data_IF_896711189030
#
_entry.id   IF_896711189030
#
_cell.length_a   1.000
_cell.length_b   1.000
_cell.length_c   1.000
_cell.angle_alpha   90.00
_cell.angle_beta   90.00
_cell.angle_gamma   90.00
#
_symmetry.space_group_name_H-M   'P 1'
#
loop_
_entity.id
_entity.type
_entity.pdbx_description
1 polymer ?
#
# COMPACT_ATOMS: atom_id res chain seq x y z
N UNK A 1 59.40 -19.15 8.71
CA UNK A 1 58.24 -18.93 7.81
C UNK A 1 56.67 -18.68 8.93
N UNK A 2 56.51 -17.72 8.92
CA UNK A 2 54.92 -17.75 10.00
C UNK A 2 54.12 -17.96 8.92
N UNK A 3 53.32 -18.82 9.06
CA UNK A 3 51.88 -18.46 8.02
C UNK A 3 51.00 -17.32 8.89
N UNK A 4 50.67 -16.59 7.55
CA UNK A 4 49.41 -15.97 7.97
C UNK A 4 48.13 -16.64 7.64
N UNK A 5 47.34 -16.78 9.08
CA UNK A 5 46.02 -17.28 8.92
C UNK A 5 45.27 -15.75 8.62
N UNK A 6 44.61 -15.67 7.32
CA UNK A 6 43.53 -15.02 7.27
C UNK A 6 41.95 -15.69 7.45
N UNK A 7 41.63 -15.21 8.55
CA UNK A 7 40.25 -15.08 8.85
C UNK A 7 39.12 -14.22 8.07
N UNK A 8 38.80 -15.14 7.07
CA UNK A 8 37.57 -14.87 6.46
C UNK A 8 36.56 -14.56 7.57
N UNK A 9 36.30 -13.38 7.94
CA UNK A 9 34.59 -13.27 8.71
C UNK A 9 33.78 -12.79 7.67
N UNK A 10 32.67 -13.96 7.33
CA UNK A 10 31.39 -13.93 6.80
C UNK A 10 31.12 -12.71 7.54
N UNK A 11 30.53 -11.56 7.05
CA UNK A 11 29.47 -10.35 7.25
C UNK A 11 28.17 -10.98 7.08
N UNK A 12 27.73 -11.57 7.50
CA UNK A 12 26.25 -11.73 7.11
C UNK A 12 25.17 -10.57 8.11
N UNK A 13 25.16 -9.46 6.50
CA UNK A 13 24.41 -8.64 6.52
C UNK A 13 22.82 -8.89 6.64
N UNK A 14 22.00 -8.94 7.84
CA UNK A 14 20.78 -9.26 8.08
C UNK A 14 20.44 -7.77 8.00
N UNK A 15 19.76 -7.41 6.44
CA UNK A 15 18.77 -6.63 5.63
C UNK A 15 17.39 -6.44 6.44
N UNK A 16 17.14 -5.32 7.22
CA UNK A 16 16.00 -5.86 8.28
C UNK A 16 15.39 -4.99 7.13
N UNK A 17 14.43 -5.35 6.40
CA UNK A 17 13.40 -5.01 5.60
C UNK A 17 11.80 -4.56 6.07
N UNK A 18 11.55 -3.47 5.85
CA UNK A 18 9.97 -2.93 6.07
C UNK A 18 8.93 -3.32 5.01
N UNK A 19 8.20 -4.85 5.65
CA UNK A 19 7.14 -4.98 4.92
C UNK A 19 5.90 -3.81 5.10
N UNK A 20 5.81 -2.96 3.75
CA UNK A 20 4.34 -1.97 4.29
C UNK A 20 3.15 -2.37 3.31
N UNK A 21 1.89 -2.04 3.91
CA UNK A 21 0.75 -1.95 3.18
C UNK A 21 0.84 -1.01 2.48
N UNK A 22 0.39 -0.75 1.65
CA UNK A 22 -0.36 0.35 0.90
C UNK A 22 -2.02 0.21 -0.06
N UNK A 23 -2.72 1.27 0.77
CA UNK A 23 -4.30 1.30 0.09
C UNK A 23 -4.33 2.12 -0.74
N UNK A 24 -4.77 2.45 -2.16
CA UNK A 24 -5.09 3.18 -3.16
C UNK A 24 -6.04 3.24 -3.23
N UNK A 25 -7.13 4.69 -3.58
CA UNK A 25 -8.34 4.58 -3.76
C UNK A 25 -8.54 5.42 -5.79
N UNK A 26 -9.47 4.95 -5.81
CA UNK A 26 -10.13 6.04 -6.81
C UNK A 26 -10.75 7.26 -6.27
N UNK A 27 -10.34 8.16 -7.27
CA UNK A 27 -9.95 10.04 -6.17
C UNK A 27 -10.98 11.04 -7.29
N UNK A 28 -11.27 10.81 -8.67
CA UNK A 28 -12.13 11.57 -9.65
C UNK A 28 -12.80 10.31 -10.43
N UNK A 29 -14.14 11.11 -10.60
CA UNK A 29 -14.59 9.98 -11.76
C UNK A 29 -14.32 9.79 -13.52
N UNK A 30 -13.07 10.62 -13.84
CA UNK A 30 -12.38 10.43 -14.58
C UNK A 30 -11.18 9.24 -14.14
N UNK A 31 -10.83 8.68 -12.98
CA UNK A 31 -10.40 7.27 -12.63
C UNK A 31 -11.09 6.06 -13.02
N UNK A 32 -12.14 6.07 -13.48
CA UNK A 32 -12.95 4.54 -13.36
C UNK A 32 -13.71 4.99 -14.64
N UNK A 33 -13.81 4.06 -14.94
CA UNK A 33 -15.29 3.97 -16.73
C UNK A 33 -15.30 2.39 -17.20
N UNK A 34 -16.09 2.31 -17.80
CA UNK A 34 -16.02 1.12 -19.08
C UNK A 34 -16.32 1.34 -20.48
N UNK A 35 -15.92 1.01 -21.37
CA UNK A 35 -15.83 1.09 -22.78
C UNK A 35 -15.99 0.17 -23.45
N UNK A 36 -16.89 -0.03 -24.56
CA UNK A 36 -16.95 -0.78 -25.43
C UNK A 36 -15.65 -0.88 -26.10
N UNK A 37 -15.39 -2.13 -26.59
CA UNK A 37 -13.48 -1.92 -27.40
C UNK A 37 -13.85 -0.86 -28.73
N UNK A 38 -13.22 0.16 -28.52
CA UNK A 38 -12.76 1.35 -29.83
C UNK A 38 -14.24 2.09 -29.63
N UNK A 39 -14.65 2.72 -28.58
CA UNK A 39 -15.86 3.55 -28.21
C UNK A 39 -15.72 4.64 -27.45
N UNK A 40 -16.32 5.65 -26.90
CA UNK A 40 -16.37 6.59 -26.02
C UNK A 40 -16.48 6.11 -24.60
N UNK A 41 -15.33 5.54 -23.44
CA UNK A 41 -15.63 5.75 -22.07
C UNK A 41 -16.98 6.01 -21.15
N UNK A 42 -18.37 5.04 -21.04
CA UNK A 42 -18.81 5.59 -20.10
C UNK A 42 -18.08 6.04 -18.66
N UNK A 43 -18.16 7.23 -18.27
CA UNK A 43 -17.61 7.90 -17.05
C UNK A 43 -19.17 8.30 -16.09
N UNK A 44 -18.31 8.96 -15.01
CA UNK A 44 -19.21 9.46 -14.03
C UNK A 44 -20.74 8.30 -13.97
N UNK A 45 -20.89 6.90 -13.87
CA UNK A 45 -22.50 6.60 -13.22
C UNK A 45 -22.07 5.91 -11.61
N UNK A 46 -23.08 5.40 -11.57
CA UNK A 46 -23.42 4.96 -10.37
C UNK A 46 -22.41 3.20 -10.34
N UNK A 47 -22.12 2.92 -11.43
CA UNK A 47 -21.60 0.97 -11.33
C UNK A 47 -21.02 0.96 -12.25
N UNK A 48 -19.47 0.35 -12.41
CA UNK A 48 -18.99 -0.57 -13.43
C UNK A 48 -19.53 -1.57 -14.09
N UNK A 49 -19.36 -1.71 -15.25
CA UNK A 49 -19.68 -3.17 -15.78
C UNK A 49 -18.15 -3.97 -16.03
N UNK A 50 -18.01 -5.30 -15.64
CA UNK A 50 -16.88 -5.82 -15.96
C UNK A 50 -17.57 -7.29 -16.78
N UNK A 51 -17.05 -7.23 -17.80
CA UNK A 51 -18.07 -8.60 -19.04
C UNK A 51 -18.02 -7.99 -20.14
N UNK A 52 -19.51 -8.91 -20.27
CA UNK A 52 -19.87 -8.82 -22.41
C UNK A 52 -21.21 -8.07 -21.44
N UNK A 53 -21.64 -7.52 -22.90
CA UNK A 53 -23.05 -6.76 -22.83
C UNK A 53 -23.90 -7.40 -23.27
N UNK A 54 -25.18 -7.30 -23.18
CA UNK A 54 -26.64 -8.06 -23.90
C UNK A 54 -26.37 -8.31 -24.69
N UNK A 55 -25.71 -7.37 -25.83
CA UNK A 55 -25.78 -7.68 -26.84
C UNK A 55 -24.25 -8.70 -27.85
N UNK A 56 -23.61 -8.80 -26.57
CA UNK A 56 -22.17 -9.77 -26.97
C UNK A 56 -20.99 -8.74 -27.35
N UNK A 57 -20.85 -7.27 -26.86
CA UNK A 57 -19.47 -6.90 -26.57
C UNK A 57 -18.70 -6.91 -25.30
N UNK A 58 -17.78 -6.88 -26.04
CA UNK A 58 -16.64 -6.76 -24.52
C UNK A 58 -16.81 -5.77 -24.25
N UNK A 59 -16.99 -5.45 -22.78
CA UNK A 59 -16.57 -4.06 -21.92
C UNK A 59 -15.25 -4.28 -21.25
N UNK A 60 -14.97 -2.64 -21.76
CA UNK A 60 -13.33 -2.85 -20.88
C UNK A 60 -13.84 -1.73 -19.71
N UNK A 61 -13.15 -2.43 -18.39
CA UNK A 61 -13.33 -1.59 -17.21
C UNK A 61 -12.05 -1.21 -17.08
N UNK A 62 -11.45 0.27 -16.98
CA UNK A 62 -10.08 0.95 -16.70
C UNK A 62 -10.54 1.51 -14.71
N UNK A 63 -9.60 1.26 -14.26
CA UNK A 63 -9.52 1.61 -13.35
C UNK A 63 -7.87 2.56 -12.47
N UNK A 64 -7.88 3.72 -12.68
CA UNK A 64 -6.96 4.56 -12.68
C UNK A 64 -6.39 4.80 -10.66
N UNK A 65 -5.74 4.39 -10.33
CA UNK A 65 -5.40 4.61 -8.89
C UNK A 65 -4.34 5.64 -8.90
N UNK A 66 -4.66 6.80 -8.06
CA UNK A 66 -3.69 7.49 -8.11
C UNK A 66 -2.85 8.24 -6.57
N UNK A 67 -1.55 8.77 -6.61
CA UNK A 67 -1.07 8.58 -5.69
C UNK A 67 -0.35 6.66 -4.68
N UNK A 68 -0.24 6.33 -6.10
CA UNK A 68 0.63 5.06 -5.78
C UNK A 68 1.75 5.12 -5.15
N UNK A 69 1.99 5.22 -3.83
CA UNK A 69 3.03 5.29 -3.30
C UNK A 69 4.40 4.28 -3.58
N UNK A 70 4.37 3.03 -4.28
CA UNK A 70 4.90 1.58 -3.84
C UNK A 70 6.33 2.66 -4.47
N UNK A 71 7.56 2.23 -3.98
CA UNK A 71 8.79 2.80 -4.67
C UNK A 71 9.40 2.22 -5.59
N UNK A 72 9.54 2.94 -6.58
CA UNK A 72 10.69 2.09 -7.96
C UNK A 72 11.32 1.22 -7.44
N UNK A 73 11.40 -0.34 -8.38
CA UNK A 73 11.72 -1.30 -7.65
C UNK A 73 11.45 -2.01 -6.60
N UNK A 74 10.46 -1.56 -5.46
CA UNK A 74 10.41 -1.97 -4.60
C UNK A 74 9.62 -3.93 -5.44
N UNK A 75 10.19 -4.96 -3.96
CA UNK A 75 9.55 -6.07 -4.29
C UNK A 75 8.13 -5.93 -4.19
N UNK A 76 6.85 -6.50 -5.36
CA UNK A 76 5.68 -6.85 -4.55
C UNK A 76 5.03 -7.90 -4.42
N UNK A 77 4.96 -8.32 -2.43
CA UNK A 77 4.44 -9.24 -2.34
C UNK A 77 3.37 -9.63 -2.88
N UNK A 78 2.30 -8.66 -2.25
CA UNK A 78 0.59 -9.31 -2.86
C UNK A 78 0.33 -8.23 -2.82
N UNK A 79 -0.59 -7.64 -4.43
CA UNK A 79 -1.45 -6.96 -5.19
C UNK A 79 -2.95 -7.61 -5.64
N UNK A 80 -3.74 -6.81 -4.86
CA UNK A 80 -5.20 -7.14 -5.00
C UNK A 80 -6.15 -5.78 -5.47
N UNK A 81 -6.81 -5.70 -6.27
CA UNK A 81 -8.06 -4.82 -6.45
C UNK A 81 -9.38 -5.32 -6.16
N UNK A 82 -9.85 -4.87 -4.60
CA UNK A 82 -11.03 -5.19 -3.61
C UNK A 82 -12.44 -4.18 -4.76
N UNK A 83 -13.36 -4.87 -5.38
CA UNK A 83 -14.17 -4.57 -5.73
C UNK A 83 -15.39 -4.47 -4.61
N UNK A 84 -16.71 -3.46 -4.22
CA UNK A 84 -17.52 -3.57 -3.91
C UNK A 84 -18.73 -3.67 -5.04
N UNK A 85 -19.80 -4.93 -4.90
CA UNK A 85 -20.44 -5.29 -5.70
C UNK A 85 -21.81 -4.41 -5.83
N UNK A 86 -22.18 -3.91 -7.09
CA UNK A 86 -23.62 -3.19 -6.61
C UNK A 86 -24.74 -3.69 -7.17
N UNK A 87 -24.71 -4.96 -7.34
CA UNK A 87 -25.93 -6.43 -8.10
C UNK A 87 -25.24 -7.16 -7.24
N UNK A 88 -26.75 -8.57 -7.37
CA UNK A 88 -26.22 -10.11 -6.80
C UNK A 88 -25.77 -10.23 -8.19
N UNK A 89 -24.62 -10.80 -8.54
CA UNK A 89 -24.28 -11.48 -10.00
C UNK A 89 -23.99 -13.04 -9.14
N UNK A 90 -24.78 -14.22 -10.38
CA UNK A 90 -23.76 -15.54 -9.81
C UNK A 90 -22.94 -16.10 -11.08
N UNK A 91 -22.64 -15.19 -11.93
CA UNK A 91 -22.08 -15.84 -13.20
C UNK A 91 -20.70 -15.64 -13.15
N UNK A 92 -20.27 -16.27 -14.12
CA UNK A 92 -18.21 -16.89 -13.92
C UNK A 92 -18.21 -16.14 -15.43
N UNK A 93 -17.17 -15.10 -14.77
CA UNK A 93 -16.43 -14.33 -15.79
C UNK A 93 -15.23 -14.37 -16.14
N UNK A 94 -14.52 -14.78 -16.89
CA UNK A 94 -13.08 -14.59 -17.07
C UNK A 94 -12.48 -13.65 -18.03
N UNK A 95 -11.69 -13.19 -16.69
CA UNK A 95 -11.03 -11.62 -16.94
C UNK A 95 -9.73 -11.80 -17.12
N UNK A 96 -8.83 -11.41 -18.13
CA UNK A 96 -7.74 -10.75 -17.78
C UNK A 96 -7.35 -9.16 -17.55
N UNK A 97 -6.61 -9.34 -16.57
CA UNK A 97 -6.02 -7.90 -16.21
C UNK A 97 -4.24 -7.84 -16.60
N UNK A 98 -4.72 -6.10 -17.42
CA UNK A 98 -3.44 -6.07 -17.53
C UNK A 98 -2.89 -4.28 -16.55
N UNK A 99 -1.81 -3.91 -17.10
CA UNK A 99 -2.13 -2.41 -16.58
C UNK A 99 -1.38 -1.64 -18.17
N UNK A 100 -1.77 -0.25 -17.30
CA UNK A 100 -0.86 0.64 -19.12
C UNK A 100 0.50 0.60 -18.65
N UNK A 101 1.52 0.47 -19.68
CA UNK A 101 2.77 0.48 -19.50
C UNK A 101 3.27 1.86 -19.62
N UNK A 102 2.73 2.70 -18.72
CA UNK A 102 3.04 4.33 -18.20
C UNK A 102 3.77 4.31 -17.14
N UNK A 103 4.88 4.97 -17.04
CA UNK A 103 5.19 5.40 -15.23
C UNK A 103 4.67 6.47 -14.64
N UNK A 104 3.39 7.08 -15.81
CA UNK A 104 2.38 7.79 -14.90
C UNK A 104 1.17 7.70 -15.73
N UNK A 105 0.23 7.09 -15.31
CA UNK A 105 -0.93 6.87 -16.43
C UNK A 105 -1.58 8.54 -16.72
N UNK A 106 -2.28 8.93 -17.46
CA UNK A 106 -3.18 10.01 -17.80
C UNK A 106 -4.28 9.45 -17.15
N UNK A 107 -5.46 10.57 -17.08
CA UNK A 107 -6.97 9.95 -16.89
C UNK A 107 -7.51 9.42 -17.77
N UNK A 108 -9.00 8.93 -17.95
CA UNK A 108 -9.74 8.44 -18.77
C UNK A 108 -10.51 9.77 -19.53
N UNK A 109 -9.86 9.83 -20.28
CA UNK A 109 -11.04 11.18 -21.14
C UNK A 109 -11.92 10.69 -21.73
N UNK A 110 -12.97 11.16 -22.21
CA UNK A 110 -14.42 11.13 -22.99
C UNK A 110 -14.01 10.88 -24.46
N UNK A 111 -12.58 10.27 -25.00
CA UNK A 111 -12.86 9.79 -26.40
C UNK A 111 -12.65 8.44 -26.51
N UNK A 112 -12.72 8.33 -28.11
CA UNK A 112 -12.75 7.13 -28.66
C UNK A 112 -11.21 6.50 -28.34
N UNK A 113 -11.83 4.99 -27.83
CA UNK A 113 -10.31 4.46 -27.20
C UNK A 113 -9.77 4.56 -26.20
N UNK A 114 -10.13 5.58 -25.37
CA UNK A 114 -9.19 6.09 -24.03
C UNK A 114 -9.54 5.11 -23.27
N UNK A 115 -9.79 4.21 -23.00
CA UNK A 115 -9.50 2.68 -22.07
C UNK A 115 -8.53 1.66 -23.11
N UNK A 116 -9.04 1.22 -24.44
CA UNK A 116 -9.58 0.17 -24.57
C UNK A 116 -7.75 0.01 -26.06
N UNK A 117 -7.45 0.87 -26.18
CA UNK A 117 -6.52 1.54 -26.90
C UNK A 117 -5.11 2.01 -26.20
N UNK A 118 -4.90 1.75 -24.74
CA UNK A 118 -4.22 1.79 -24.32
C UNK A 118 -2.77 1.31 -24.32
N UNK A 119 -1.72 1.30 -24.59
CA UNK A 119 -0.54 0.81 -24.76
C UNK A 119 -0.60 -0.02 -23.04
N UNK A 120 -0.35 -1.86 -23.32
CA UNK A 120 -0.51 -2.38 -22.15
C UNK A 120 0.75 -3.14 -21.33
N UNK A 121 1.37 -3.38 -20.37
CA UNK A 121 1.84 -4.14 -19.90
C UNK A 121 2.11 -5.37 -20.89
N UNK A 122 3.41 -5.89 -20.84
CA UNK A 122 3.82 -7.27 -20.73
C UNK A 122 2.97 -8.42 -20.07
N UNK A 123 3.07 -8.40 -18.70
CA UNK A 123 2.37 -9.27 -17.64
C UNK A 123 1.05 -8.78 -17.49
N UNK A 124 0.56 -10.01 -17.59
CA UNK A 124 -1.47 -9.60 -17.33
C UNK A 124 -1.46 -11.28 -16.10
N UNK A 125 -2.31 -10.66 -15.87
CA UNK A 125 -2.95 -11.84 -14.85
C UNK A 125 -4.42 -12.10 -15.20
N UNK A 126 -5.09 -13.46 -15.23
CA UNK A 126 -6.15 -14.04 -15.23
C UNK A 126 -6.57 -14.27 -13.67
N UNK A 127 -8.30 -13.55 -14.13
CA UNK A 127 -9.59 -13.53 -12.94
C UNK A 127 -10.33 -14.27 -13.12
N UNK A 128 -11.10 -14.79 -12.31
CA UNK A 128 -12.53 -15.65 -12.49
C UNK A 128 -13.43 -15.11 -11.10
N UNK A 129 -14.11 -14.27 -11.94
CA UNK A 129 -15.35 -13.86 -10.84
C UNK A 129 -16.13 -15.00 -9.78
N UNK A 130 -16.28 -14.78 -8.80
CA UNK A 130 -17.21 -16.00 -7.90
C UNK A 130 -18.40 -15.22 -7.85
N UNK A 131 -19.21 -15.74 -7.12
CA UNK A 131 -20.28 -14.87 -6.60
C UNK A 131 -20.62 -14.14 -5.96
N UNK A 132 -20.99 -13.00 -6.91
CA UNK A 132 -21.16 -11.14 -6.02
C UNK A 132 -22.21 -11.16 -5.42
N UNK A 133 -22.18 -11.01 -4.19
CA UNK A 133 -23.22 -10.59 -3.13
C UNK A 133 -23.60 -8.78 -3.16
N UNK A 134 -24.88 -8.47 -3.24
CA UNK A 134 -25.15 -6.93 -3.19
C UNK A 134 -24.52 -6.31 -2.02
N UNK A 135 -23.66 -5.55 -2.25
CA UNK A 135 -22.96 -4.57 -1.25
C UNK A 135 -21.58 -5.39 -0.52
N UNK A 136 -21.31 -6.63 -1.20
CA UNK A 136 -20.26 -6.77 -0.09
C UNK A 136 -19.14 -7.01 -0.54
N UNK A 137 -18.27 -6.10 -0.09
CA UNK A 137 -16.67 -6.11 -0.25
C UNK A 137 -15.89 -6.77 -0.03
N UNK A 138 -16.26 -8.24 -0.33
CA UNK A 138 -15.60 -9.82 0.34
C UNK A 138 -14.45 -10.56 -0.36
N UNK A 139 -14.00 -11.69 -0.42
CA UNK A 139 -12.89 -12.08 -1.06
C UNK A 139 -13.18 -12.69 -2.15
N UNK A 140 -14.86 -12.85 -2.65
CA UNK A 140 -15.06 -12.74 -4.21
C UNK A 140 -15.27 -11.92 -5.18
N UNK A 141 -14.85 -10.70 -4.57
CA UNK A 141 -15.19 -9.51 -5.44
C UNK A 141 -14.02 -9.08 -5.05
N UNK A 142 -12.50 -9.93 -4.96
CA UNK A 142 -11.36 -9.45 -5.06
C UNK A 142 -10.49 -9.91 -6.24
N UNK A 143 -9.63 -9.49 -7.10
CA UNK A 143 -9.12 -10.05 -8.18
C UNK A 143 -7.91 -11.13 -7.56
N UNK A 144 -7.07 -12.01 -8.04
CA UNK A 144 -6.32 -12.67 -8.31
C UNK A 144 -4.88 -11.63 -8.03
N UNK A 145 -3.62 -12.18 -7.85
CA UNK A 145 -2.42 -11.69 -7.33
C UNK A 145 -2.31 -10.35 -8.93
N UNK A 146 -1.70 -9.47 -8.56
CA UNK A 146 -1.38 -8.53 -9.08
C UNK A 146 -0.10 -7.51 -9.18
N UNK A 147 0.87 -8.56 -8.18
CA UNK A 147 2.11 -8.31 -8.80
C UNK A 147 3.01 -7.96 -9.84
N UNK A 148 3.13 -9.24 -10.50
CA UNK A 148 3.87 -8.61 -11.57
C UNK A 148 3.37 -7.58 -12.84
N UNK A 149 2.48 -7.50 -12.79
CA UNK A 149 1.84 -6.25 -13.61
C UNK A 149 2.24 -4.72 -12.90
N UNK A 150 2.23 -5.13 -11.58
CA UNK A 150 2.49 -3.96 -10.62
C UNK A 150 4.50 -3.50 -10.52
N UNK A 151 4.83 -4.41 -10.35
CA UNK A 151 6.87 -4.70 -10.88
C UNK A 151 7.20 -4.18 -12.03
N UNK A 152 6.31 -4.59 -13.00
CA UNK A 152 6.08 -4.04 -14.49
C UNK A 152 6.37 -2.41 -14.32
N UNK A 153 5.58 -1.82 -13.86
CA UNK A 153 5.02 -0.15 -13.99
C UNK A 153 5.94 -0.15 -13.40
N UNK A 154 6.57 -0.30 -11.92
CA UNK A 154 7.21 0.41 -11.41
C UNK A 154 9.13 0.26 -11.28
N UNK A 155 8.84 -0.31 -12.38
CA UNK A 155 10.57 -0.53 -12.44
C UNK A 155 10.66 0.15 -13.70
N UNK A 156 9.48 0.39 -14.66
CA UNK A 156 9.67 1.66 -15.89
C UNK A 156 10.66 2.78 -15.28
N UNK A 157 11.44 3.45 -16.59
CA UNK A 157 12.13 4.66 -16.35
C UNK A 157 11.04 5.84 -16.51
N UNK A 158 11.26 6.82 -15.33
CA UNK A 158 10.35 7.50 -15.01
C UNK A 158 9.31 7.61 -13.78
N UNK A 159 9.15 6.09 -13.20
CA UNK A 159 8.24 6.17 -12.44
C UNK A 159 8.78 6.77 -10.86
N UNK A 160 7.87 7.30 -10.26
CA UNK A 160 7.88 7.79 -9.07
C UNK A 160 6.75 7.63 -8.37
N UNK A 161 7.24 7.15 -6.86
CA UNK A 161 6.39 6.86 -6.40
C UNK A 161 5.32 8.41 -5.70
N UNK A 162 4.19 8.24 -5.87
CA UNK A 162 2.67 8.77 -5.95
C UNK A 162 2.33 9.09 -7.36
N UNK A 163 3.18 8.54 -8.58
CA UNK A 163 2.11 8.72 -9.34
C UNK A 163 1.24 7.38 -10.15
N UNK A 164 0.35 7.31 -11.13
CA UNK A 164 -1.01 7.07 -11.52
C UNK A 164 -0.62 5.40 -12.36
N UNK A 165 -1.38 4.45 -11.63
CA UNK A 165 -1.42 3.41 -12.17
C UNK A 165 -2.66 3.19 -12.97
N UNK A 166 -2.90 2.80 -14.43
CA UNK A 166 -4.18 1.92 -14.70
C UNK A 166 -4.44 1.02 -14.53
N UNK A 167 -5.23 0.04 -14.44
CA UNK A 167 -5.26 -1.10 -14.89
C UNK A 167 -6.66 -1.56 -15.64
N UNK A 168 -6.65 -2.30 -16.35
CA UNK A 168 -7.89 -2.37 -17.90
C UNK A 168 -8.31 -3.94 -17.83
N UNK A 169 -9.61 -4.15 -17.19
CA UNK A 169 -10.19 -5.45 -17.34
C UNK A 169 -10.98 -5.97 -18.50
N UNK A 170 -10.63 -7.21 -18.87
CA UNK A 170 -10.81 -7.47 -20.39
C UNK A 170 -11.73 -8.69 -19.98
N UNK A 171 -12.82 -8.84 -20.29
CA UNK A 171 -13.08 -10.04 -20.86
C UNK A 171 -12.59 -11.25 -21.74
N UNK A 172 -12.60 -12.70 -21.33
CA UNK A 172 -12.29 -13.41 -22.22
C UNK A 172 -12.55 -14.64 -22.34
N UNK A 173 -12.72 -15.98 -23.58
CA UNK A 173 -12.09 -15.20 -24.38
C UNK A 173 -12.67 -14.26 -24.98
N UNK A 174 -12.30 -13.49 -26.11
CA UNK A 174 -13.10 -12.50 -26.57
C UNK A 174 -14.20 -12.84 -28.09
N UNK A 175 -14.70 -14.12 -27.82
CA UNK A 175 -15.54 -14.21 -28.51
C UNK A 175 -17.02 -14.51 -28.01
N UNK A 176 -17.39 -13.50 -28.10
CA UNK A 176 -19.07 -13.25 -27.56
C UNK A 176 -20.08 -14.65 -26.63
N UNK A 177 -19.63 -14.87 -25.81
CA UNK A 177 -21.02 -15.51 -25.25
C UNK A 177 -22.38 -14.40 -25.53
N UNK A 178 -23.12 -15.11 -26.15
CA UNK A 178 -24.47 -14.61 -26.52
C UNK A 178 -25.75 -14.62 -25.06
N UNK A 179 -24.82 -14.88 -24.06
CA UNK A 179 -25.37 -14.79 -22.70
C UNK A 179 -25.06 -13.48 -22.18
N UNK A 180 -25.46 -12.84 -21.21
CA UNK A 180 -25.17 -11.52 -20.54
C UNK A 180 -24.25 -11.64 -19.85
N UNK A 181 -23.15 -11.82 -19.41
CA UNK A 181 -22.19 -12.38 -18.26
C UNK A 181 -21.30 -11.14 -17.64
N UNK A 182 -22.17 -10.27 -16.34
CA UNK A 182 -21.63 -9.24 -16.15
C UNK A 182 -21.76 -9.03 -15.07
N UNK A 183 -20.76 -8.28 -14.01
CA UNK A 183 -20.07 -7.86 -12.59
C UNK A 183 -20.08 -6.93 -12.61
N UNK A 184 -21.06 -6.30 -11.88
CA UNK A 184 -21.25 -4.89 -11.86
C UNK A 184 -20.80 -4.48 -9.96
N UNK A 185 -19.69 -3.62 -10.06
CA UNK A 185 -19.26 -3.13 -9.12
C UNK A 185 -20.11 -1.36 -9.06
N UNK A 186 -19.65 -0.89 -7.71
CA UNK A 186 -20.04 0.83 -7.74
C UNK A 186 -18.04 1.64 -8.07
N UNK A 187 -18.70 2.27 -8.72
CA UNK A 187 -18.03 3.69 -8.97
C UNK A 187 -17.45 4.35 -7.91
N UNK A 188 -16.82 5.52 -8.21
CA UNK A 188 -16.78 6.37 -7.59
C UNK A 188 -17.24 7.68 -7.36
N UNK A 189 -18.52 7.90 -8.18
CA UNK A 189 -20.04 8.34 -7.75
C UNK A 189 -20.65 8.21 -6.52
N UNK A 190 -20.26 6.79 -6.24
CA UNK A 190 -20.86 6.12 -4.89
C UNK A 190 -20.31 6.86 -3.27
N UNK A 191 -19.22 7.29 -3.85
CA UNK A 191 -18.29 7.32 -3.17
C UNK A 191 -16.76 7.00 -2.43
N UNK A 192 -15.79 7.40 -2.60
CA UNK A 192 -14.12 6.77 -1.87
C UNK A 192 -14.78 4.61 -1.37
N UNK A 193 -15.27 5.22 -0.80
CA UNK A 193 -15.69 4.25 0.24
C UNK A 193 -16.06 2.49 -0.43
N UNK A 194 -16.98 3.09 -1.59
CA UNK A 194 -17.52 2.26 -2.31
C UNK A 194 -16.92 1.83 -3.80
N UNK A 195 -15.98 2.82 -4.35
CA UNK A 195 -15.35 2.64 -5.53
C UNK A 195 -13.98 1.68 -5.08
N UNK A 196 -13.23 1.08 -6.94
CA UNK A 196 -12.53 0.01 -6.30
C UNK A 196 -11.19 0.10 -5.33
N UNK A 197 -10.90 -0.69 -4.77
CA UNK A 197 -9.39 -0.18 -3.97
C UNK A 197 -8.15 -1.15 -4.19
N UNK A 198 -7.41 -0.70 -4.61
CA UNK A 198 -5.81 -1.42 -4.64
C UNK A 198 -4.97 -1.47 -3.71
N UNK A 199 -5.22 -2.73 -3.34
CA UNK A 199 -4.12 -2.95 -1.81
C UNK A 199 -2.89 -3.66 -2.25
N UNK A 200 -1.37 -2.76 -2.01
CA UNK A 200 -0.34 -3.56 -2.87
C UNK A 200 0.39 -3.76 -1.06
N UNK A 201 1.02 -4.41 -1.08
CA UNK A 201 2.17 -5.12 -0.21
C UNK A 201 3.24 -5.41 -0.21
N UNK A 202 4.56 -4.45 0.15
CA UNK A 202 6.00 -4.59 -1.06
C UNK A 202 6.93 -4.85 0.03
N UNK A 203 7.91 -4.57 -0.46
CA UNK A 203 9.06 -4.13 0.39
C UNK A 203 9.85 -2.92 -0.03
N UNK A 204 9.57 -2.86 1.01
CA UNK A 204 10.66 -0.68 0.19
C UNK A 204 12.17 -1.08 1.08
N UNK A 205 12.61 -1.46 -0.83
CA UNK A 205 14.22 -1.49 -0.09
C UNK A 205 14.95 -0.22 -0.19
N UNK A 206 14.31 1.14 -0.19
CA UNK A 206 14.77 2.58 -0.66
C UNK A 206 14.40 2.66 1.12
N UNK A 207 13.77 2.44 2.38
CA UNK A 207 14.00 2.67 3.32
C UNK A 207 15.29 1.89 3.96
N UNK A 208 15.83 1.27 3.39
CA UNK A 208 17.11 0.45 3.59
C UNK A 208 18.17 1.19 2.91
N UNK A 209 18.46 2.79 2.88
CA UNK A 209 18.98 3.73 3.07
C UNK A 209 18.99 4.63 4.01
N UNK A 210 19.60 4.11 5.03
CA UNK A 210 20.13 4.69 5.77
C UNK A 210 19.49 6.15 7.11
N UNK A 211 18.21 6.71 6.63
CA UNK A 211 17.78 7.45 7.36
C UNK A 211 16.07 7.02 8.19
N UNK A 212 15.21 5.80 8.22
CA UNK A 212 13.93 5.41 8.81
C UNK A 212 13.93 4.67 9.55
N UNK A 213 15.11 3.89 10.31
CA UNK A 213 15.67 3.39 11.67
C UNK A 213 15.80 3.96 12.55
N UNK A 214 16.98 5.12 11.92
CA UNK A 214 17.75 5.77 12.62
C UNK A 214 16.84 7.61 13.83
N UNK A 215 15.77 7.57 13.15
CA UNK A 215 14.96 8.52 13.29
C UNK A 215 13.54 8.18 14.47
N UNK A 216 13.73 7.08 15.06
CA UNK A 216 12.51 6.30 15.51
C UNK A 216 13.45 6.00 16.84
N UNK A 217 12.15 5.54 17.90
CA UNK A 217 12.85 5.20 19.55
C UNK A 217 11.47 4.34 19.62
N UNK A 218 12.19 3.02 20.14
CA UNK A 218 11.71 2.19 20.68
C UNK A 218 11.69 1.99 21.97
N UNK A 219 10.31 1.36 22.59
CA UNK A 219 10.26 1.47 23.87
C UNK A 219 9.43 0.04 24.00
N UNK A 220 10.32 -0.70 24.97
CA UNK A 220 10.10 -1.89 25.73
C UNK A 220 9.91 -1.92 26.98
N UNK A 221 8.71 -2.68 27.31
CA UNK A 221 7.62 -3.11 26.89
C UNK A 221 6.38 -1.92 26.78
N UNK A 222 5.90 -2.06 26.01
CA UNK A 222 4.93 -1.07 25.57
C UNK A 222 3.36 -1.52 24.83
N UNK A 223 2.51 -2.13 25.49
CA UNK A 223 2.27 -1.16 27.10
C UNK A 223 3.19 -1.42 28.34
N UNK A 224 3.96 -0.38 29.48
CA UNK A 224 4.99 -0.98 30.41
C UNK A 224 3.62 -0.46 31.51
N UNK A 225 4.40 -1.37 33.02
CA UNK A 225 3.66 -1.86 33.92
C UNK A 225 4.96 -1.11 35.16
N UNK A 226 6.09 -1.52 35.42
CA UNK A 226 6.93 -0.71 36.16
C UNK A 226 8.13 -0.70 35.41
N UNK A 227 8.53 -0.68 34.33
CA UNK A 227 10.11 -0.33 33.76
C UNK A 227 9.80 0.02 32.55
N UNK A 228 10.64 0.19 31.70
CA UNK A 228 11.04 0.38 30.01
C UNK A 228 11.94 0.76 29.50
N UNK A 229 12.38 0.18 28.43
CA UNK A 229 13.99 0.11 27.95
C UNK A 229 13.69 1.04 26.63
N UNK A 230 14.58 1.99 26.31
CA UNK A 230 14.13 2.64 25.27
C UNK A 230 15.48 2.16 24.72
N UNK A 231 15.48 2.24 23.10
CA UNK A 231 16.85 2.00 21.98
C UNK A 231 16.98 3.36 21.59
N UNK A 232 17.21 3.67 20.84
CA UNK A 232 17.83 4.65 19.65
C UNK A 232 18.95 4.65 18.77
N UNK A 233 19.06 4.35 17.80
CA UNK A 233 20.80 4.47 17.20
C UNK A 233 21.28 5.67 16.72
N UNK A 234 20.23 6.84 16.59
CA UNK A 234 20.72 8.42 16.25
C UNK A 234 20.99 9.16 17.58
N UNK A 235 19.45 9.03 18.23
CA UNK A 235 19.25 9.61 20.22
C UNK A 235 20.31 9.32 20.58
N UNK A 236 20.77 7.72 20.92
CA UNK A 236 21.42 7.68 22.11
C UNK A 236 23.22 7.64 21.50
N UNK A 237 23.34 7.96 20.21
CA UNK A 237 24.61 8.21 19.90
C UNK A 237 25.77 9.57 20.51
N UNK A 238 25.07 10.06 21.36
CA UNK A 238 25.28 11.73 21.74
C UNK A 238 24.53 11.88 22.82
N UNK A 239 25.02 12.88 24.08
CA UNK A 239 24.33 13.24 25.46
C UNK A 239 23.14 14.09 25.06
N UNK A 240 22.15 13.34 25.75
CA UNK A 240 21.06 13.91 25.54
C UNK A 240 19.90 13.93 26.86
N UNK A 241 18.62 14.21 26.78
CA UNK A 241 17.96 14.25 27.87
C UNK A 241 16.45 13.57 27.18
N UNK A 242 16.11 12.43 28.03
CA UNK A 242 14.67 11.85 28.44
C UNK A 242 13.76 12.25 28.70
N UNK A 243 12.76 12.59 28.45
CA UNK A 243 11.34 12.78 28.95
C UNK A 243 10.36 12.15 28.74
N UNK A 244 9.35 12.27 30.01
CA UNK A 244 7.78 11.43 29.69
C UNK A 244 7.05 13.00 29.82
N UNK A 245 5.89 12.85 29.46
CA UNK A 245 5.20 14.19 29.24
C UNK A 245 3.76 13.12 29.68
N UNK A 246 2.40 13.50 30.08
CA UNK A 246 1.50 13.19 30.58
C UNK A 246 0.18 13.82 28.93
N UNK A 247 -0.40 13.42 28.91
CA UNK A 247 -1.75 14.02 27.56
C UNK A 247 -1.54 15.76 27.32
N UNK A 248 -1.67 16.31 28.03
CA UNK A 248 -1.72 17.83 28.37
C UNK A 248 -0.57 18.57 28.07
N UNK A 249 0.94 17.22 27.92
CA UNK A 249 2.17 18.22 27.46
C UNK A 249 3.04 18.65 28.79
N UNK A 250 2.50 18.26 29.81
CA UNK A 250 3.15 18.30 31.54
C UNK A 250 4.59 17.50 31.11
N UNK A 251 5.29 17.63 31.77
CA UNK A 251 6.58 16.57 31.91
C UNK A 251 6.85 15.97 33.15
N UNK A 252 6.54 15.00 33.12
CA UNK A 252 6.32 13.79 35.13
C UNK A 252 7.35 13.36 35.04
N UNK A 253 8.47 12.80 34.29
CA UNK A 253 10.01 12.41 34.32
C UNK A 253 11.02 13.42 33.50
N UNK A 254 12.14 13.46 33.97
CA UNK A 254 13.42 13.65 33.38
C UNK A 254 14.55 12.88 33.69
N UNK A 255 15.36 12.58 32.40
CA UNK A 255 16.37 11.81 32.96
C UNK A 255 17.73 11.94 31.73
N UNK A 256 18.76 12.74 32.30
CA UNK A 256 20.24 12.97 31.15
C UNK A 256 20.86 11.59 31.01
N UNK A 257 21.06 11.33 29.86
CA UNK A 257 21.94 10.40 29.54
C UNK A 257 23.20 10.40 28.24
N UNK A 258 24.58 9.69 28.85
CA UNK A 258 24.97 10.39 27.93
C UNK A 258 25.28 9.29 26.45
N UNK A 259 26.41 9.77 25.27
CA UNK A 259 26.45 9.24 24.39
C UNK A 259 27.25 7.66 24.66
N UNK A 260 26.58 6.85 23.37
CA UNK A 260 27.14 5.62 23.47
C UNK A 260 26.68 4.80 24.10
N UNK A 261 25.33 4.68 25.05
CA UNK A 261 24.40 4.02 25.66
C UNK A 261 23.62 2.79 24.47
N UNK A 262 24.16 1.94 24.32
CA UNK A 262 22.83 0.68 23.44
C UNK A 262 21.39 1.31 23.95
N UNK A 263 21.27 1.24 25.28
CA UNK A 263 19.55 1.67 25.57
C UNK A 263 19.47 2.61 26.41
N UNK A 264 18.49 2.63 27.08
CA UNK A 264 18.14 3.77 28.19
C UNK A 264 17.49 2.73 29.47
N UNK A 265 17.32 2.46 30.53
CA UNK A 265 16.49 1.77 31.22
C UNK A 265 15.88 2.91 32.03
N UNK A 266 14.31 3.20 32.65
CA UNK A 266 13.50 3.95 32.94
C UNK A 266 12.71 3.15 33.82
N UNK A 267 12.30 3.79 34.95
CA UNK A 267 11.31 3.04 36.66
C UNK A 267 10.24 3.88 35.88
N UNK A 268 8.91 3.43 35.76
CA UNK A 268 8.07 4.32 35.28
C UNK A 268 6.95 3.60 36.53
N UNK A 269 7.15 2.95 37.29
CA UNK A 269 6.13 2.44 38.29
C UNK A 269 5.57 3.39 39.33
N UNK A 270 5.95 4.82 39.39
CA UNK A 270 5.04 5.65 40.03
C UNK A 270 4.22 6.26 38.60
N UNK A 271 4.49 6.25 37.38
CA UNK A 271 3.01 6.30 36.62
C UNK A 271 1.84 5.66 36.44
N UNK A 272 0.46 6.49 36.62
CA UNK A 272 -0.93 5.55 37.02
C UNK A 272 -0.88 5.32 35.40
N UNK A 273 -2.14 4.55 35.40
CA UNK A 273 -2.94 4.12 34.14
C UNK A 273 -2.95 4.72 33.09
N UNK A 274 -2.44 5.25 31.89
CA UNK A 274 -3.26 6.11 30.90
C UNK A 274 -2.08 6.35 29.83
N UNK A 275 -2.30 6.75 29.00
CA UNK A 275 -1.18 7.07 27.98
C UNK A 275 0.02 8.37 28.38
N UNK A 276 1.30 8.33 27.90
CA UNK A 276 1.83 9.37 27.74
C UNK A 276 2.81 9.29 26.78
N UNK A 277 3.60 10.59 26.45
CA UNK A 277 4.68 10.82 25.50
C UNK A 277 6.23 10.75 26.01
N UNK A 278 6.80 9.84 25.38
CA UNK A 278 8.12 9.93 25.76
C UNK A 278 8.87 10.18 24.54
N UNK A 279 10.02 11.50 24.75
CA UNK A 279 10.47 12.38 24.13
C UNK A 279 11.78 12.45 24.54
N UNK A 280 13.04 12.09 23.11
CA UNK A 280 13.87 11.60 23.36
C UNK A 280 15.19 13.71 22.62
N UNK A 281 15.66 13.66 23.09
CA UNK A 281 16.11 15.51 23.02
C UNK A 281 17.60 15.03 22.58
N UNK A 282 18.58 15.29 21.53
CA UNK A 282 19.71 14.72 21.41
C UNK A 282 20.47 16.05 20.40
N UNK A 283 21.38 16.40 20.40
CA UNK A 283 21.81 18.09 19.94
C UNK A 283 20.93 19.11 19.36
N UNK A 284 20.47 19.19 18.54
CA UNK A 284 19.52 19.62 17.70
C UNK A 284 17.98 18.87 16.78
N UNK A 285 18.34 17.79 17.74
CA UNK A 285 17.07 17.18 17.30
C UNK A 285 16.24 16.37 18.33
N UNK A 286 14.89 16.37 18.18
CA UNK A 286 13.96 15.48 18.88
C UNK A 286 13.21 14.91 18.42
N UNK A 287 12.54 13.59 19.21
CA UNK A 287 11.71 12.50 18.46
C UNK A 287 10.60 12.41 19.25
N UNK A 288 9.57 11.49 19.60
CA UNK A 288 8.51 11.50 20.18
C UNK A 288 7.73 10.48 19.92
N UNK A 289 7.50 9.61 20.71
CA UNK A 289 6.57 8.14 21.13
C UNK A 289 5.72 8.33 21.57
N UNK A 290 4.64 7.52 21.49
CA UNK A 290 3.44 7.29 22.43
C UNK A 290 4.11 5.94 23.71
N UNK A 291 3.77 6.22 24.92
CA UNK A 291 3.77 5.29 26.07
C UNK A 291 2.64 5.06 26.62
N UNK A 292 1.86 3.47 26.88
CA UNK A 292 1.17 3.28 27.33
C UNK A 292 1.68 2.67 28.70
N UNK A 293 0.81 3.22 29.91
CA UNK A 293 1.11 2.61 31.47
C UNK A 293 -0.22 1.55 31.52
N UNK A 294 0.22 0.66 31.86
CA UNK A 294 -1.05 -0.70 32.45
C UNK A 294 -0.52 -1.50 33.72
N UNK A 295 -0.68 -1.23 34.57
CA UNK A 295 -0.32 -1.82 35.64
C UNK A 295 -1.92 -2.88 35.91
#
# INVERSE_FOLDING_TARGET
MKKLLILLFSISMYFSYSQQMGFFYITDGNDDGDEVFNHVPVLDREYLKLGWSPDGHAIYTGLRFQNVTSPKGSEVLSAHIQFTASHDEIDTIYIRIEGELSPNAAPIASEVGSISLRNMTGMSQSWITQNWQFFTPGPDQRTSNLNEIIEEIINQDGWVSGNAMLFIFKPYPVNGESDTLMAMSYEYEMGEWYAPQLQVEYINWADVNEHSEFSKINIYPNPANDQIKICSKEFLAKDGILEIMNMNGKKILEKQFSAQTDDIELDVSSLQNGVYFCRLISENKSTTQKLIIQK
#
